data_IF_243117218295
#
_entry.id   IF_243117218295
#
_cell.length_a   1.000
_cell.length_b   1.000
_cell.length_c   1.000
_cell.angle_alpha   90.00
_cell.angle_beta   90.00
_cell.angle_gamma   90.00
#
_symmetry.space_group_name_H-M   'P 1'
#
loop_
_entity.id
_entity.type
_entity.pdbx_description
1 polymer ?
#
# COMPACT_ATOMS: atom_id res chain seq x y z
N UNK A 1 6.29 -8.13 5.59
CA UNK A 1 6.10 -6.85 4.57
C UNK A 1 5.08 -6.15 5.00
N UNK A 2 5.74 -4.74 4.81
CA UNK A 2 4.45 -3.47 5.70
C UNK A 2 3.90 -3.52 3.80
N UNK A 3 2.63 -3.75 3.70
CA UNK A 3 1.96 -3.18 2.62
C UNK A 3 1.77 -1.44 3.23
N UNK A 4 2.43 -0.50 2.85
CA UNK A 4 2.23 0.96 2.96
C UNK A 4 1.57 1.80 1.85
N UNK A 5 -0.20 1.68 2.55
CA UNK A 5 -0.29 3.29 1.91
C UNK A 5 0.30 4.47 2.51
N UNK A 6 0.85 4.67 1.40
CA UNK A 6 1.61 5.94 2.42
C UNK A 6 0.66 7.33 2.04
N UNK A 7 0.02 7.40 3.13
CA UNK A 7 -1.39 8.57 3.25
C UNK A 7 -0.25 9.34 4.18
N UNK A 8 0.26 10.15 2.79
CA UNK A 8 0.32 11.50 3.32
C UNK A 8 -0.15 12.81 3.10
N UNK A 9 -1.47 12.69 3.94
CA UNK A 9 -2.86 13.46 3.25
C UNK A 9 -2.05 15.15 2.96
N UNK A 10 -2.03 15.18 2.00
CA UNK A 10 -2.33 17.10 1.27
C UNK A 10 -2.99 17.49 0.27
N UNK A 11 -4.50 17.34 0.42
CA UNK A 11 -4.80 17.91 -0.11
C UNK A 11 -6.55 18.35 0.17
N UNK A 12 -7.53 19.48 -0.35
CA UNK A 12 -8.33 20.34 0.62
C UNK A 12 -9.76 18.67 -0.11
N UNK A 13 -9.60 17.93 0.32
CA UNK A 13 -10.54 16.68 0.03
C UNK A 13 -9.81 15.42 0.86
N UNK A 14 -8.96 15.91 1.18
CA UNK A 14 -8.07 14.34 2.26
C UNK A 14 -9.27 13.14 2.80
N UNK A 15 -8.56 12.32 3.18
CA UNK A 15 -9.38 11.41 3.99
C UNK A 15 -10.30 11.89 4.75
N UNK A 16 -11.74 11.64 4.97
CA UNK A 16 -12.21 11.77 6.54
C UNK A 16 -12.01 10.69 7.67
N UNK A 17 -10.85 10.56 7.97
CA UNK A 17 -10.08 9.95 8.59
C UNK A 17 -10.09 11.20 9.98
N UNK A 18 -11.22 11.16 10.92
CA UNK A 18 -11.60 11.48 12.37
C UNK A 18 -10.23 12.20 12.99
N UNK A 19 -8.71 11.29 12.88
CA UNK A 19 -7.96 11.30 13.46
C UNK A 19 -6.93 11.98 13.06
N UNK A 20 -6.79 12.31 11.63
CA UNK A 20 -5.92 13.31 10.86
C UNK A 20 -6.50 14.43 10.58
N UNK A 21 -5.96 15.50 11.20
CA UNK A 21 -6.64 17.28 10.99
C UNK A 21 -6.45 17.75 9.29
N UNK A 22 -7.50 18.04 8.92
CA UNK A 22 -7.19 17.46 7.58
C UNK A 22 -6.56 18.68 6.83
N UNK A 23 -5.27 19.23 7.57
CA UNK A 23 -3.83 20.10 7.24
C UNK A 23 -3.25 18.68 6.88
N UNK A 24 -2.81 17.26 7.17
CA UNK A 24 -2.15 16.19 7.73
C UNK A 24 -1.43 16.80 8.98
N UNK A 25 -0.60 15.72 9.19
CA UNK A 25 0.55 15.20 10.19
C UNK A 25 2.11 15.18 9.57
N UNK A 26 2.34 15.85 9.22
CA UNK A 26 4.00 16.12 9.24
C UNK A 26 4.84 15.38 9.76
N UNK A 27 4.59 15.66 11.36
CA UNK A 27 5.59 14.66 12.52
C UNK A 27 5.12 13.01 12.33
N UNK A 28 3.61 12.70 11.69
CA UNK A 28 3.70 11.39 11.48
C UNK A 28 3.32 10.83 9.98
N UNK A 29 4.14 11.86 9.31
CA UNK A 29 4.86 11.17 7.70
C UNK A 29 5.61 10.10 8.00
N UNK A 30 5.66 8.76 7.15
CA UNK A 30 6.23 7.67 6.85
C UNK A 30 7.74 8.28 6.51
N UNK A 31 7.45 9.02 6.12
CA UNK A 31 9.12 9.86 5.53
C UNK A 31 9.85 9.98 6.53
N UNK A 32 9.31 11.01 7.28
CA UNK A 32 10.49 11.32 8.83
C UNK A 32 10.59 9.66 9.31
N UNK A 33 10.21 8.63 9.01
CA UNK A 33 10.71 7.57 9.96
C UNK A 33 11.32 6.45 8.99
N UNK A 34 11.18 6.73 7.37
CA UNK A 34 12.25 5.75 6.58
C UNK A 34 13.45 5.32 6.76
N UNK A 35 14.26 5.92 8.11
CA UNK A 35 15.42 5.81 8.65
C UNK A 35 15.41 4.86 9.95
N UNK A 36 14.23 4.20 9.82
CA UNK A 36 13.51 2.82 11.13
C UNK A 36 13.18 1.72 10.30
N UNK A 37 13.10 1.81 9.10
CA UNK A 37 12.53 0.79 7.82
C UNK A 37 13.96 -0.02 7.48
N UNK A 38 13.99 -1.65 7.88
CA UNK A 38 15.33 -2.51 8.03
C UNK A 38 14.63 -3.25 7.34
N UNK A 39 13.29 -3.10 6.55
CA UNK A 39 12.91 -4.63 5.94
C UNK A 39 12.36 -4.15 4.44
N UNK A 40 12.42 -5.41 3.59
CA UNK A 40 12.25 -4.96 2.56
C UNK A 40 10.89 -4.31 2.18
N UNK A 41 10.53 -3.16 1.25
CA UNK A 41 9.40 -2.40 1.19
C UNK A 41 8.42 -2.53 -0.63
N UNK A 42 7.61 -3.81 -0.74
CA UNK A 42 6.40 -3.52 -1.84
C UNK A 42 6.06 -2.57 -1.13
N UNK A 43 5.65 -1.67 -2.42
CA UNK A 43 4.71 -0.69 -2.40
C UNK A 43 3.94 -0.20 -3.85
N UNK A 44 2.27 0.17 -3.93
CA UNK A 44 1.79 -0.03 -4.87
C UNK A 44 1.09 1.34 -4.87
N UNK A 45 1.04 1.84 -6.33
CA UNK A 45 0.51 3.34 -6.41
C UNK A 45 -1.00 2.90 -7.61
N UNK A 46 -1.70 4.15 -7.85
CA UNK A 46 -2.60 4.03 -9.21
C UNK A 46 -2.25 5.70 -9.83
N UNK A 47 -1.88 5.52 -10.54
CA UNK A 47 -1.36 6.91 -11.64
C UNK A 47 -2.61 7.79 -12.05
N UNK A 48 -3.53 7.34 -11.50
CA UNK A 48 -5.16 8.02 -11.45
C UNK A 48 -5.92 8.43 -10.43
N UNK A 49 -4.86 7.65 -9.10
CA UNK A 49 -5.64 8.15 -7.95
C UNK A 49 -5.59 9.68 -7.96
N UNK A 50 -7.10 10.23 -7.58
CA UNK A 50 -7.43 11.79 -7.15
C UNK A 50 -7.79 11.79 -6.22
N UNK A 51 -7.48 10.83 -5.14
CA UNK A 51 -7.80 11.12 -3.55
C UNK A 51 -5.94 11.25 -3.07
N UNK A 52 -5.26 10.01 -3.29
CA UNK A 52 -4.19 10.05 -2.74
C UNK A 52 -2.70 10.64 -3.99
N UNK A 53 -2.07 11.70 -4.20
CA UNK A 53 -1.35 12.26 -5.20
C UNK A 53 -0.19 10.90 -5.71
N UNK A 54 -0.07 10.75 -6.84
CA UNK A 54 1.17 9.42 -6.91
C UNK A 54 2.65 10.29 -6.28
N UNK A 55 2.48 11.30 -6.54
CA UNK A 55 3.73 12.34 -5.91
C UNK A 55 3.95 11.91 -4.19
N UNK A 56 3.29 11.50 -3.58
CA UNK A 56 3.12 11.15 -2.15
C UNK A 56 3.87 9.98 -1.97
N UNK A 57 3.98 8.48 -2.80
CA UNK A 57 4.39 7.43 -2.69
C UNK A 57 5.78 7.43 -3.61
N UNK A 58 6.23 8.41 -4.38
CA UNK A 58 7.45 8.18 -4.93
C UNK A 58 8.18 9.14 -4.58
N UNK A 59 7.93 10.01 -3.75
CA UNK A 59 8.83 10.38 -2.63
C UNK A 59 9.38 9.68 -1.32
N UNK A 60 8.37 9.08 -1.14
CA UNK A 60 8.27 7.94 0.01
C UNK A 60 9.30 7.04 -0.83
N UNK A 61 9.31 6.55 -1.77
CA UNK A 61 10.23 5.53 -2.41
C UNK A 61 11.26 6.04 -3.01
N UNK A 62 11.37 7.28 -3.10
CA UNK A 62 12.95 7.84 -2.79
C UNK A 62 13.57 7.72 -1.70
N UNK A 63 12.94 7.96 -0.70
CA UNK A 63 13.59 8.48 1.05
C UNK A 63 13.90 6.96 1.22
N UNK A 64 12.96 5.65 0.76
CA UNK A 64 13.33 4.44 1.10
C UNK A 64 15.07 4.04 0.45
N UNK A 65 14.87 4.46 -0.77
CA UNK A 65 16.16 4.25 -1.72
C UNK A 65 17.52 4.99 -0.90
N UNK A 66 17.36 6.04 -0.33
CA UNK A 66 18.42 6.79 -0.08
C UNK A 66 18.79 6.30 1.20
N UNK A 67 18.08 6.01 2.26
CA UNK A 67 17.94 5.15 3.54
C UNK A 67 18.74 3.21 3.10
N UNK A 68 18.82 3.08 1.46
CA UNK A 68 19.17 1.63 1.25
C UNK A 68 18.42 0.48 1.66
N UNK A 69 17.17 0.97 1.61
CA UNK A 69 15.86 -0.32 1.79
C UNK A 69 15.61 -0.72 0.87
N UNK A 70 15.98 -1.71 0.97
CA UNK A 70 15.18 -2.29 -0.23
C UNK A 70 13.75 -2.18 -0.54
N UNK A 71 13.41 -1.50 -1.73
CA UNK A 71 12.20 -1.30 -2.04
C UNK A 71 11.88 -1.52 -3.91
N UNK A 72 10.68 -1.91 -3.74
CA UNK A 72 10.04 -1.43 -5.34
C UNK A 72 8.71 -1.22 -5.31
N UNK A 73 8.74 -0.13 -6.26
CA UNK A 73 7.48 0.55 -6.60
C UNK A 73 6.79 0.07 -7.41
N UNK A 74 5.64 -0.67 -7.50
CA UNK A 74 4.58 -0.73 -8.42
C UNK A 74 3.28 0.21 -8.92
N UNK A 75 3.70 1.10 -9.95
CA UNK A 75 2.58 1.99 -10.71
C UNK A 75 1.64 1.22 -11.67
N UNK A 76 0.33 1.29 -11.48
CA UNK A 76 -0.69 0.82 -11.97
C UNK A 76 -1.34 1.71 -12.87
N UNK A 77 -0.91 1.91 -14.07
CA UNK A 77 -1.52 3.14 -15.31
C UNK A 77 -3.11 3.08 -15.32
N UNK A 78 -3.68 3.77 -15.40
CA UNK A 78 -5.44 4.14 -15.61
C UNK A 78 -6.14 3.86 -14.28
N UNK A 79 -5.70 3.04 -13.35
CA UNK A 79 -6.45 2.73 -12.45
C UNK A 79 -6.46 3.76 -11.23
N UNK A 80 -7.60 3.73 -10.13
CA UNK A 80 -7.84 4.77 -9.37
C UNK A 80 -7.94 4.22 -8.17
N UNK A 81 -8.49 4.99 -7.44
CA UNK A 81 -8.19 4.83 -5.41
C UNK A 81 -8.73 3.30 -5.69
N UNK A 82 -8.43 2.96 -4.37
CA UNK A 82 -9.11 1.31 -4.24
C UNK A 82 -8.91 0.15 -5.25
N UNK A 83 -8.17 0.58 -6.09
CA UNK A 83 -7.79 -0.58 -7.43
C UNK A 83 -7.54 -1.82 -7.16
N UNK A 84 -7.02 -2.36 -5.92
CA UNK A 84 -6.62 -3.27 -5.82
C UNK A 84 -8.16 -4.10 -5.09
N UNK A 85 -8.92 -3.61 -5.42
CA UNK A 85 -10.61 -4.90 -5.29
C UNK A 85 -11.06 -4.66 -6.44
N UNK A 86 -10.31 -4.40 -7.67
CA UNK A 86 -11.51 -4.24 -9.17
C UNK A 86 -10.61 -5.19 -10.05
N UNK A 87 -10.92 -6.00 -10.58
CA UNK A 87 -10.49 -6.50 -12.03
C UNK A 87 -10.47 -5.73 -12.88
N UNK A 88 -9.13 -6.00 -13.99
CA UNK A 88 -8.34 -6.92 -13.65
C UNK A 88 -7.07 -6.47 -12.47
N UNK A 89 -6.97 -5.58 -11.81
CA UNK A 89 -5.66 -5.16 -11.23
C UNK A 89 -5.48 -5.98 -9.78
N UNK A 90 -6.92 -6.85 -9.06
CA UNK A 90 -6.37 -7.60 -8.01
C UNK A 90 -5.46 -8.60 -8.37
N UNK A 91 -5.31 -9.18 -9.68
CA UNK A 91 -5.00 -9.96 -10.20
C UNK A 91 -3.26 -9.71 -10.58
N UNK A 92 -3.17 -8.57 -10.75
CA UNK A 92 -1.50 -7.80 -10.94
C UNK A 92 -1.29 -7.73 -9.49
N UNK A 93 -2.02 -7.07 -8.58
CA UNK A 93 -1.24 -7.10 -7.58
C UNK A 93 -0.82 -8.60 -6.77
N UNK A 94 -2.01 -9.21 -6.59
CA UNK A 94 -1.56 -10.44 -6.44
C UNK A 94 -0.11 -11.35 -7.24
N UNK A 95 -0.17 -11.03 -8.19
CA UNK A 95 1.19 -11.60 -9.01
C UNK A 95 2.56 -10.53 -8.24
N UNK A 96 2.16 -9.49 -8.42
CA UNK A 96 3.54 -8.51 -7.69
C UNK A 96 3.88 -8.74 -6.16
N UNK A 97 2.91 -9.63 -5.65
CA UNK A 97 3.18 -9.67 -4.39
C UNK A 97 3.79 -10.97 -4.29
N UNK A 98 3.37 -12.11 -5.10
CA UNK A 98 3.76 -13.32 -5.21
C UNK A 98 5.68 -13.16 -5.78
N UNK A 99 5.75 -12.59 -6.77
CA UNK A 99 7.00 -12.22 -7.05
C UNK A 99 8.21 -11.58 -6.09
N UNK A 100 7.55 -10.72 -5.76
CA UNK A 100 8.43 -10.07 -4.52
C UNK A 100 8.80 -11.08 -3.51
N UNK A 101 8.18 -11.78 -3.03
CA UNK A 101 7.94 -12.91 -1.66
C UNK A 101 9.12 -13.95 -2.25
N UNK A 102 8.84 -14.37 -3.67
CA UNK A 102 9.78 -15.48 -4.23
C UNK A 102 11.13 -14.60 -4.32
N UNK A 103 11.21 -14.13 -4.90
CA UNK A 103 12.54 -12.85 -5.17
C UNK A 103 13.16 -12.38 -4.27
N UNK A 104 12.76 -13.11 -2.82
CA UNK A 104 13.31 -12.39 -1.21
C UNK A 104 13.72 -14.09 -1.16
N UNK A 105 13.49 -15.17 -1.11
CA UNK A 105 13.40 -16.39 -0.47
C UNK A 105 12.85 -16.40 0.54
N UNK A 106 11.31 -15.56 0.37
CA UNK A 106 10.55 -15.52 1.94
C UNK A 106 9.09 -16.90 1.57
N UNK A 107 9.02 -17.09 -0.07
CA UNK A 107 8.17 -18.27 -0.26
C UNK A 107 9.22 -19.12 -1.18
N UNK A 108 8.48 -20.79 -1.10
CA UNK A 108 9.63 -21.42 -2.19
C UNK A 108 8.25 -20.89 -3.47
N UNK A 109 8.78 -21.20 -5.05
CA UNK A 109 8.06 -21.29 -6.32
C UNK A 109 7.40 -23.30 -6.27
N UNK A 110 7.95 -23.53 -5.52
CA UNK A 110 7.54 -25.16 -5.44
C UNK A 110 5.78 -25.08 -4.70
N UNK A 111 5.09 -24.12 -4.38
CA UNK A 111 3.63 -24.48 -3.53
C UNK A 111 2.66 -23.12 -4.24
N UNK A 112 1.99 -23.98 -5.15
CA UNK A 112 1.04 -23.39 -5.26
C UNK A 112 -0.09 -22.61 -5.32
N UNK A 113 0.10 -22.84 -3.76
CA UNK A 113 -1.72 -22.02 -3.21
C UNK A 113 -0.81 -20.31 -2.64
N UNK A 114 0.00 -19.87 -3.43
CA UNK A 114 0.45 -18.43 -3.37
C UNK A 114 -0.59 -17.32 -3.44
N UNK A 115 -2.08 -18.15 -4.62
CA UNK A 115 -2.97 -17.20 -4.57
C UNK A 115 -3.71 -16.89 -3.39
N UNK A 116 -3.56 -18.11 -2.06
CA UNK A 116 -4.01 -18.20 -0.96
C UNK A 116 -3.40 -17.07 -0.28
N UNK A 117 -2.02 -17.14 -0.19
CA UNK A 117 -1.10 -16.29 0.65
C UNK A 117 -1.71 -14.58 0.38
N UNK A 118 -1.46 -14.25 -0.78
CA UNK A 118 -2.16 -13.15 -1.54
C UNK A 118 -3.16 -12.83 -1.10
N UNK A 119 -4.02 -13.69 -0.86
CA UNK A 119 -5.60 -13.25 -0.53
C UNK A 119 -5.77 -12.91 1.15
N UNK A 120 -4.84 -14.02 1.80
CA UNK A 120 -4.71 -13.52 3.25
C UNK A 120 -4.18 -11.59 3.28
N UNK A 121 -3.07 -12.09 2.84
CA UNK A 121 -2.76 -10.18 2.73
C UNK A 121 -3.36 -9.21 2.54
N UNK A 122 -3.85 -9.24 0.93
CA UNK A 122 -5.37 -8.42 0.57
C UNK A 122 -6.85 -8.51 1.98
N UNK A 123 -6.79 -9.86 2.29
CA UNK A 123 -8.43 -9.60 3.29
C UNK A 123 -7.65 -8.98 4.63
N UNK A 124 -6.20 -8.82 5.31
CA UNK A 124 -5.83 -8.17 6.37
C UNK A 124 -5.88 -6.44 6.23
N UNK A 125 -5.58 -6.40 4.97
CA UNK A 125 -5.55 -4.91 4.57
C UNK A 125 -7.21 -4.51 4.17
N UNK A 126 -7.96 -4.70 3.92
CA UNK A 126 -9.12 -4.52 3.48
C UNK A 126 -10.12 -4.35 5.33
N UNK A 127 -10.14 -2.95 5.63
CA UNK A 127 -10.77 -2.90 6.77
C UNK A 127 -12.40 -3.69 6.76
N UNK A 128 -12.63 -4.19 7.28
CA UNK A 128 -14.22 -4.79 7.22
C UNK A 128 -15.21 -3.72 7.77
N UNK A 129 -16.41 -3.34 7.25
CA UNK A 129 -16.86 -2.69 6.73
C UNK A 129 -17.90 -2.30 8.47
N UNK A 130 -17.31 -1.43 9.09
CA UNK A 130 -18.15 -0.65 10.33
C UNK A 130 -19.40 -1.82 10.33
N UNK A 131 -19.54 -2.33 11.54
CA UNK A 131 -20.46 -3.23 12.34
C UNK A 131 -21.39 -2.02 11.95
N UNK A 132 -22.82 -2.63 11.54
CA UNK A 132 -24.03 -1.77 11.58
C UNK A 132 -24.37 -1.52 12.83
N UNK A 133 -24.96 -0.68 13.86
CA UNK A 133 -25.49 -0.72 14.86
C UNK A 133 -26.89 -1.07 14.53
N UNK A 134 -26.56 -2.47 15.74
CA UNK A 134 -27.62 -3.67 15.79
C UNK A 134 -29.17 -2.52 16.37
N UNK A 135 -29.98 -2.20 15.37
CA UNK A 135 -31.44 -2.08 15.25
C UNK A 135 -31.82 -2.47 16.40
N UNK A 136 -32.31 -1.40 18.06
CA UNK A 136 -32.81 -1.91 19.06
C UNK A 136 -33.96 -0.63 18.79
#
# INVERSE_FOLDING_TARGET
MILISAVTDIGPGGYRNSLVPQRGRADLSPQSFAHLIRIPVLAFHAEGDTTVPIQHIRKFHKTLLAEKTPTRLVQVPVARHDFHRVDPYIAQVRTEITDFLIARGLVDDRYPDHAAAADALLAEVTPQPPDEPSAT
#
